data_IF_126598317833
#
_entry.id   IF_126598317833
#
_cell.length_a   1.000
_cell.length_b   1.000
_cell.length_c   1.000
_cell.angle_alpha   90.00
_cell.angle_beta   90.00
_cell.angle_gamma   90.00
#
_symmetry.space_group_name_H-M   'P 1'
#
loop_
_entity.id
_entity.type
_entity.pdbx_description
1 polymer ?
#
# COMPACT_ATOMS: atom_id res chain seq x y z
N UNK A 1 -49.28 58.16 -0.21
CA UNK A 1 -48.11 57.90 -1.39
C UNK A 1 -47.11 57.37 -0.47
N UNK A 2 -46.74 56.07 -1.30
CA UNK A 2 -45.10 55.57 -1.37
C UNK A 2 -45.27 54.29 0.09
N UNK A 3 -45.47 52.85 -0.47
CA UNK A 3 -45.21 52.01 0.10
C UNK A 3 -44.08 51.79 0.02
N UNK A 4 -43.16 50.70 0.94
CA UNK A 4 -42.38 49.69 0.78
C UNK A 4 -41.39 49.13 1.84
N UNK A 5 -41.18 47.74 2.78
CA UNK A 5 -41.17 46.71 2.28
C UNK A 5 -41.24 45.81 3.12
N UNK A 6 -41.61 44.72 3.74
CA UNK A 6 -41.11 43.82 4.90
C UNK A 6 -40.13 42.66 4.27
N UNK A 7 -38.93 42.74 4.40
CA UNK A 7 -37.90 41.57 4.07
C UNK A 7 -37.83 40.31 5.17
N UNK A 8 -38.41 39.18 4.50
CA UNK A 8 -37.86 38.41 3.74
C UNK A 8 -36.58 37.49 4.63
N UNK A 9 -37.16 36.44 5.21
CA UNK A 9 -36.34 35.08 5.37
C UNK A 9 -35.59 34.54 4.74
N UNK A 10 -34.30 34.41 4.76
CA UNK A 10 -33.45 33.27 4.15
C UNK A 10 -33.23 32.33 5.32
N UNK A 11 -34.44 30.96 5.11
CA UNK A 11 -33.28 30.01 4.98
C UNK A 11 -31.87 29.31 3.98
N UNK A 12 -30.76 29.31 4.21
CA UNK A 12 -29.76 28.82 3.37
C UNK A 12 -30.45 27.46 3.58
N UNK A 13 -30.38 26.91 2.49
CA UNK A 13 -30.34 24.98 2.01
C UNK A 13 -29.00 25.06 1.54
N UNK A 14 -28.42 24.41 2.67
CA UNK A 14 -27.02 23.90 2.39
C UNK A 14 -27.41 22.42 1.12
N UNK A 15 -26.51 22.44 -0.31
CA UNK A 15 -27.05 21.73 -0.89
C UNK A 15 -25.32 20.88 -0.91
N UNK A 16 -25.39 19.57 -0.60
CA UNK A 16 -24.16 18.43 -0.18
C UNK A 16 -23.99 18.23 -1.33
N UNK A 17 -23.46 19.17 -2.56
CA UNK A 17 -22.44 18.71 -3.39
C UNK A 17 -21.54 17.63 -2.83
N UNK A 18 -21.69 16.35 -2.65
CA UNK A 18 -20.72 15.58 -2.49
C UNK A 18 -19.73 15.53 -3.32
N UNK A 19 -18.47 16.36 -3.45
CA UNK A 19 -17.40 16.32 -4.19
C UNK A 19 -16.92 15.10 -3.84
N UNK A 20 -16.92 13.85 -4.99
CA UNK A 20 -15.98 12.94 -5.04
C UNK A 20 -14.46 13.52 -5.27
N UNK A 21 -13.77 14.18 -4.25
CA UNK A 21 -12.26 14.23 -3.77
C UNK A 21 -11.89 12.63 -4.06
N UNK A 22 -11.33 12.26 -5.82
CA UNK A 22 -10.33 11.24 -5.33
C UNK A 22 -9.30 11.02 -4.17
N UNK A 23 -9.86 10.51 -3.34
CA UNK A 23 -8.99 9.90 -1.90
C UNK A 23 -7.80 9.06 -2.72
N UNK A 24 -6.27 9.37 -2.78
CA UNK A 24 -5.18 9.00 -3.32
C UNK A 24 -4.68 8.45 -1.74
N UNK A 25 -5.13 7.32 -1.83
CA UNK A 25 -4.74 6.45 -0.49
C UNK A 25 -3.09 7.16 0.02
N UNK A 26 -2.83 7.86 0.62
CA UNK A 26 -1.65 8.00 0.81
C UNK A 26 -1.08 7.08 1.39
N UNK A 27 0.61 6.97 0.31
CA UNK A 27 1.35 5.74 1.12
C UNK A 27 1.65 5.41 2.47
N UNK A 28 0.96 5.03 3.17
CA UNK A 28 0.95 5.45 4.45
C UNK A 28 2.13 4.23 4.42
N UNK A 29 2.68 4.23 6.07
CA UNK A 29 3.61 3.34 5.92
C UNK A 29 2.91 2.11 6.50
N UNK A 30 2.70 0.76 6.53
CA UNK A 30 2.05 -0.36 6.99
C UNK A 30 2.64 -0.44 8.37
N UNK A 31 3.39 -0.76 8.93
CA UNK A 31 3.30 -0.98 10.17
C UNK A 31 5.07 -0.11 11.35
N UNK A 32 4.46 1.00 11.34
CA UNK A 32 5.63 1.65 12.18
C UNK A 32 6.67 1.21 13.28
N UNK A 33 6.40 -0.19 13.60
CA UNK A 33 7.61 -1.55 14.24
C UNK A 33 8.63 -1.67 13.14
N UNK A 34 8.27 -1.69 12.04
CA UNK A 34 9.17 -2.25 10.49
C UNK A 34 9.90 -1.01 10.63
N UNK A 35 11.08 -0.93 10.50
CA UNK A 35 11.69 0.27 10.47
C UNK A 35 12.42 0.54 8.38
N UNK A 36 12.40 -0.82 8.33
CA UNK A 36 12.78 -0.22 6.65
C UNK A 36 12.02 -1.18 5.67
N UNK A 37 11.67 -0.49 4.66
CA UNK A 37 11.61 -1.41 3.15
C UNK A 37 12.39 -0.91 2.34
N UNK A 38 12.11 -2.01 1.22
CA UNK A 38 12.98 -1.78 -0.24
C UNK A 38 11.72 -2.13 -1.00
N UNK A 39 11.12 -1.49 -1.95
CA UNK A 39 10.45 -1.43 -3.31
C UNK A 39 10.44 -2.69 -4.10
N UNK A 40 9.39 -3.35 -4.20
CA UNK A 40 9.71 -4.44 -5.44
C UNK A 40 9.04 -3.87 -6.64
N UNK A 41 9.49 -3.99 -7.94
CA UNK A 41 8.17 -3.06 -9.19
C UNK A 41 8.26 -4.52 -9.82
N UNK A 42 7.00 -4.96 -10.52
CA UNK A 42 6.61 -6.08 -10.69
C UNK A 42 6.32 -5.34 -11.70
N UNK A 43 7.30 -5.85 -13.51
CA UNK A 43 6.26 -5.00 -14.59
C UNK A 43 5.94 -6.73 -15.95
N UNK A 44 4.76 -6.18 -16.19
CA UNK A 44 4.11 -7.58 -16.74
C UNK A 44 4.06 -6.51 -17.95
N UNK A 45 4.35 -7.42 -19.10
CA UNK A 45 3.94 -6.63 -20.41
C UNK A 45 2.80 -7.44 -21.41
N UNK A 46 2.71 -8.45 -20.80
CA UNK A 46 1.90 -9.64 -21.05
C UNK A 46 0.44 -9.42 -20.83
N UNK A 47 -0.23 -10.83 -21.04
CA UNK A 47 -1.62 -10.81 -20.83
C UNK A 47 -1.46 -11.22 -18.78
N UNK A 48 -2.78 -10.61 -18.58
CA UNK A 48 -3.13 -10.36 -17.44
C UNK A 48 -2.77 -12.04 -16.60
N UNK A 49 -2.28 -12.02 -15.19
CA UNK A 49 -1.84 -13.03 -14.86
C UNK A 49 -2.52 -13.29 -13.41
N UNK A 50 -3.57 -14.56 -12.75
CA UNK A 50 -3.74 -14.55 -11.65
C UNK A 50 -3.25 -15.58 -11.16
N UNK A 51 -3.43 -15.93 -9.88
CA UNK A 51 -2.86 -17.02 -9.36
C UNK A 51 -0.99 -17.39 -9.54
N UNK A 52 -0.80 -16.31 -9.83
CA UNK A 52 1.17 -16.18 -10.22
C UNK A 52 2.03 -16.18 -8.59
N UNK A 53 2.99 -16.81 -8.52
CA UNK A 53 3.91 -16.58 -7.54
C UNK A 53 5.33 -15.69 -7.96
N UNK A 54 5.92 -14.98 -6.88
CA UNK A 54 6.61 -14.06 -7.18
C UNK A 54 7.88 -14.57 -6.58
N UNK A 55 9.34 -15.04 -7.30
CA UNK A 55 10.42 -15.25 -6.55
C UNK A 55 10.99 -14.09 -6.13
N UNK A 56 11.39 -14.44 -5.04
CA UNK A 56 12.37 -13.24 -4.08
C UNK A 56 13.53 -13.57 -3.49
N UNK A 57 14.85 -13.32 -4.41
CA UNK A 57 15.92 -13.77 -4.46
C UNK A 57 16.80 -12.29 -3.53
N UNK A 58 17.33 -13.12 -2.14
CA UNK A 58 18.09 -12.14 -1.49
C UNK A 58 19.42 -12.86 -2.01
N UNK A 59 20.45 -12.03 -2.17
CA UNK A 59 22.13 -12.29 -2.10
C UNK A 59 22.43 -11.54 -0.61
N UNK A 60 23.67 -11.67 -1.23
CA UNK A 60 24.92 -10.97 0.55
C UNK A 60 24.68 -9.26 0.82
N UNK A 61 24.24 -8.61 0.29
CA UNK A 61 23.24 -7.50 0.34
C UNK A 61 22.48 -7.17 1.16
N UNK A 62 21.49 -8.35 1.20
CA UNK A 62 20.52 -8.39 2.43
C UNK A 62 21.56 -8.31 4.24
N UNK A 63 20.65 -8.29 4.63
CA UNK A 63 21.67 -7.85 6.34
C UNK A 63 20.66 -9.31 6.69
N UNK A 64 21.66 -10.37 6.99
CA UNK A 64 21.43 -11.42 7.80
C UNK A 64 21.32 -11.90 9.44
N UNK A 65 21.12 -10.27 10.05
CA UNK A 65 21.56 -10.28 11.41
C UNK A 65 20.49 -11.09 11.84
N UNK A 66 19.57 -11.40 11.31
CA UNK A 66 18.25 -12.80 11.80
C UNK A 66 18.81 -13.68 11.36
N UNK A 67 18.59 -15.04 12.10
CA UNK A 67 18.80 -16.08 11.44
C UNK A 67 17.71 -17.21 10.91
N UNK A 68 16.49 -16.87 10.93
CA UNK A 68 15.72 -17.17 10.27
C UNK A 68 14.39 -16.43 9.38
N UNK A 69 14.89 -15.01 8.86
CA UNK A 69 13.98 -14.37 8.11
C UNK A 69 13.05 -14.02 8.51
N UNK A 70 12.88 -13.72 9.85
CA UNK A 70 11.50 -13.23 10.95
C UNK A 70 11.29 -11.89 10.53
N UNK A 71 12.32 -11.38 10.40
CA UNK A 71 12.16 -10.03 10.00
C UNK A 71 11.74 -9.59 8.41
N UNK A 72 10.82 -10.23 7.94
CA UNK A 72 10.69 -10.39 6.46
C UNK A 72 9.60 -10.15 5.98
N UNK A 73 8.41 -9.49 5.62
CA UNK A 73 7.14 -9.24 5.39
C UNK A 73 6.93 -8.43 3.94
N UNK A 74 5.67 -8.63 3.48
CA UNK A 74 5.69 -8.38 1.58
C UNK A 74 4.53 -7.58 1.94
N UNK A 75 3.91 -6.78 1.36
CA UNK A 75 2.55 -5.98 1.55
C UNK A 75 2.79 -5.26 -0.66
N UNK A 76 1.20 -5.25 -0.79
CA UNK A 76 1.41 -4.81 -1.73
C UNK A 76 1.10 -3.21 -1.90
N UNK A 77 1.14 -2.53 -2.90
CA UNK A 77 0.73 -1.04 -3.17
C UNK A 77 0.16 -0.42 -2.28
N UNK A 78 -1.30 -1.36 -1.60
CA UNK A 78 -2.27 -1.01 -0.80
C UNK A 78 -1.81 -1.30 0.96
N UNK A 79 -1.16 -1.64 0.87
CA UNK A 79 -0.59 -2.15 2.39
C UNK A 79 -0.69 -3.14 3.09
N UNK A 80 -1.74 -4.34 2.00
CA UNK A 80 -2.18 -5.56 2.26
C UNK A 80 -1.32 -6.22 2.81
N UNK A 81 -1.17 -7.37 3.24
CA UNK A 81 -0.05 -8.27 4.05
C UNK A 81 -0.05 -9.19 2.86
N UNK A 82 1.05 -10.05 2.25
CA UNK A 82 0.97 -11.34 1.33
C UNK A 82 1.46 -12.37 2.07
N UNK A 83 0.52 -13.29 1.73
CA UNK A 83 1.11 -14.59 1.96
C UNK A 83 2.50 -14.86 1.46
N UNK A 84 3.45 -15.19 2.04
CA UNK A 84 4.86 -16.17 1.10
C UNK A 84 5.42 -17.55 2.33
N UNK A 85 6.34 -17.93 1.24
CA UNK A 85 6.89 -18.96 2.21
C UNK A 85 8.34 -19.07 1.39
N UNK A 86 9.16 -19.19 2.70
CA UNK A 86 10.84 -19.14 2.84
C UNK A 86 11.20 -20.55 2.09
N UNK A 87 11.52 -20.71 0.96
CA UNK A 87 12.21 -22.07 0.14
C UNK A 87 13.42 -22.45 0.66
N UNK A 88 14.08 -21.80 0.70
CA UNK A 88 15.50 -21.40 0.94
C UNK A 88 16.18 -20.87 1.88
N UNK A 89 16.68 -20.90 2.67
CA UNK A 89 17.42 -19.43 3.97
C UNK A 89 18.62 -20.17 3.93
N UNK A 90 19.73 -19.16 3.23
CA UNK A 90 20.99 -19.09 3.40
C UNK A 90 21.44 -17.72 3.85
N UNK A 91 22.17 -17.48 5.22
CA UNK A 91 22.60 -16.00 5.88
C UNK A 91 24.15 -16.26 4.99
N UNK A 92 24.22 -17.12 4.56
CA UNK A 92 25.89 -16.50 3.65
C UNK A 92 25.41 -15.83 2.11
N UNK A 93 24.04 -15.47 2.07
CA UNK A 93 23.75 -14.61 0.71
C UNK A 93 22.92 -15.14 -0.17
N UNK A 94 22.50 -16.17 0.02
CA UNK A 94 21.92 -17.25 -1.30
C UNK A 94 20.25 -17.71 -0.45
N UNK A 95 18.85 -16.75 -0.35
CA UNK A 95 17.96 -16.95 -0.10
C UNK A 95 16.66 -17.08 -1.44
N UNK A 96 15.67 -17.93 -1.37
CA UNK A 96 14.71 -17.91 -2.12
C UNK A 96 13.28 -17.57 -1.24
N UNK A 97 12.47 -17.14 -1.69
CA UNK A 97 11.18 -16.45 -0.95
C UNK A 97 10.02 -16.48 -2.02
N UNK A 98 9.42 -16.81 -1.95
CA UNK A 98 7.74 -17.05 -2.97
C UNK A 98 6.85 -16.01 -1.66
N UNK A 99 6.51 -15.13 -3.10
CA UNK A 99 5.11 -14.41 -2.64
C UNK A 99 4.42 -15.02 -3.72
#
# INVERSE_FOLDING_TARGET
>A
MNMRVKSVSIMVLVLLAIVSVPQTKADLWWNYDWQYRRVVTINNTGDLLTDYQIKIALDSSFDYSKSNGEDIRFVDSNNNELSYWIEKWNVSGDSIIWV
#
